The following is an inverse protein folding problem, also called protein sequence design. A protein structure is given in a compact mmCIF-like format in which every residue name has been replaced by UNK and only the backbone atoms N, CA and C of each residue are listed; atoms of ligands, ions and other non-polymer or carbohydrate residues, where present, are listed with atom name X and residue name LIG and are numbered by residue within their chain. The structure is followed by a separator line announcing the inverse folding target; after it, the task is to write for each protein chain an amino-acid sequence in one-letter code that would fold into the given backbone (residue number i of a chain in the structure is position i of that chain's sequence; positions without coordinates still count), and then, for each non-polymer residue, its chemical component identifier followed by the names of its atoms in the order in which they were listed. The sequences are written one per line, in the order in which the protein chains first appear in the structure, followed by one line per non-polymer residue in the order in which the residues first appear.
data_IF_005202572874
#
_entry.id   IF_005202572874
#
_cell.length_a   1.000
_cell.length_b   1.000
_cell.length_c   1.000
_cell.angle_alpha   90.00
_cell.angle_beta   90.00
_cell.angle_gamma   90.00
#
_symmetry.space_group_name_H-M   'P 1'
#
loop_
_entity.id
_entity.type
_entity.pdbx_description
1 polymer ?
#
# COMPACT_ATOMS: atom_id res chain seq x y z
N UNK A 1 -5.31 2.51 -29.53
CA UNK A 1 -5.12 2.08 -27.82
C UNK A 1 -5.60 1.22 -27.40
N UNK A 2 -6.86 1.27 -27.30
CA UNK A 2 -8.15 0.60 -26.84
C UNK A 2 -7.35 -0.82 -26.63
N UNK A 3 -7.05 -1.81 -27.82
CA UNK A 3 -6.56 -2.89 -28.20
C UNK A 3 -5.50 -3.49 -27.76
N UNK A 4 -4.51 -2.53 -27.63
CA UNK A 4 -3.25 -2.18 -27.18
C UNK A 4 -3.58 -2.56 -25.69
N UNK A 5 -4.14 -1.76 -24.79
CA UNK A 5 -4.82 -2.02 -23.55
C UNK A 5 -5.75 -3.45 -23.07
N UNK A 6 -6.44 -3.28 -24.18
CA UNK A 6 -7.32 -5.12 -24.23
C UNK A 6 -6.06 -5.98 -23.93
N UNK A 7 -5.09 -6.33 -24.95
CA UNK A 7 -4.25 -7.54 -24.88
C UNK A 7 -3.37 -6.93 -24.14
N UNK A 8 -3.40 -6.18 -22.99
CA UNK A 8 -2.39 -6.36 -22.02
C UNK A 8 -3.28 -6.82 -21.07
N UNK A 9 -4.10 -6.44 -20.90
CA UNK A 9 -5.30 -6.83 -19.93
C UNK A 9 -5.12 -8.50 -19.69
N UNK A 10 -5.57 -8.86 -21.41
CA UNK A 10 -5.90 -10.62 -21.47
C UNK A 10 -4.00 -11.36 -21.50
N UNK A 11 -3.63 -10.68 -21.11
CA UNK A 11 -2.07 -11.49 -20.73
C UNK A 11 -2.31 -11.18 -19.59
N UNK A 12 -2.42 -10.47 -18.67
CA UNK A 12 -2.42 -10.58 -16.95
C UNK A 12 -3.67 -11.58 -16.34
N UNK A 13 -4.96 -11.40 -17.25
CA UNK A 13 -6.06 -12.23 -16.33
C UNK A 13 -6.18 -13.30 -17.32
N UNK A 14 -5.86 -14.12 -18.41
CA UNK A 14 -5.96 -15.28 -19.25
C UNK A 14 -5.33 -16.35 -18.29
N UNK A 15 -4.09 -15.94 -17.65
CA UNK A 15 -3.79 -17.27 -16.43
C UNK A 15 -4.16 -17.70 -15.28
N UNK A 16 -4.50 -16.05 -15.07
CA UNK A 16 -5.48 -15.87 -13.73
C UNK A 16 -6.85 -16.62 -13.72
N UNK A 17 -7.42 -16.35 -14.77
CA UNK A 17 -9.17 -16.65 -15.16
C UNK A 17 -8.89 -18.39 -15.24
N UNK A 18 -7.39 -19.27 -16.15
CA UNK A 18 -7.59 -20.11 -15.97
C UNK A 18 -7.05 -21.08 -14.20
N UNK A 19 -6.71 -20.54 -13.15
CA UNK A 19 -6.53 -21.28 -12.29
C UNK A 19 -7.81 -20.71 -11.50
N UNK A 20 -8.28 -19.64 -11.96
CA UNK A 20 -9.58 -19.32 -11.23
C UNK A 20 -10.68 -19.86 -11.49
N UNK A 21 -10.60 -21.04 -12.79
CA UNK A 21 -11.81 -21.67 -13.33
C UNK A 21 -11.26 -23.22 -12.38
N UNK A 22 -10.29 -23.77 -12.33
CA UNK A 22 -9.81 -24.76 -11.11
C UNK A 22 -10.77 -24.49 -9.75
N UNK A 23 -10.62 -23.12 -9.47
CA UNK A 23 -11.54 -23.21 -7.66
C UNK A 23 -13.03 -22.56 -7.87
N UNK A 24 -13.67 -22.26 -8.68
CA UNK A 24 -14.55 -21.67 -8.99
C UNK A 24 -15.86 -22.07 -8.45
N UNK A 25 -15.97 -23.36 -8.15
CA UNK A 25 -17.31 -23.98 -6.73
C UNK A 25 -16.67 -23.71 -5.56
N UNK A 26 -15.45 -23.24 -5.26
CA UNK A 26 -15.22 -22.34 -3.94
C UNK A 26 -15.20 -20.93 -4.17
N UNK A 27 -15.66 -20.27 -4.77
CA UNK A 27 -15.08 -18.82 -4.81
C UNK A 27 -16.44 -18.13 -5.28
N UNK A 28 -17.27 -17.19 -4.29
CA UNK A 28 -18.78 -16.80 -4.68
C UNK A 28 -18.57 -15.40 -5.23
N UNK A 29 -16.97 -14.34 -5.32
CA UNK A 29 -17.00 -13.15 -5.14
C UNK A 29 -15.70 -12.91 -5.86
N UNK A 30 -15.26 -12.20 -6.90
CA UNK A 30 -14.06 -11.72 -7.54
C UNK A 30 -14.02 -9.88 -7.00
N UNK A 31 -13.23 -9.68 -5.85
CA UNK A 31 -12.69 -8.32 -5.97
C UNK A 31 -11.70 -8.14 -6.80
N UNK A 32 -11.80 -6.77 -7.39
CA UNK A 32 -10.37 -6.03 -8.08
C UNK A 32 -10.27 -4.53 -7.39
N UNK A 33 -8.78 -4.83 -6.69
CA UNK A 33 -8.59 -3.23 -6.57
C UNK A 33 -7.19 -2.88 -6.86
N UNK A 34 -7.23 -1.55 -6.19
CA UNK A 34 -5.18 -1.05 -6.73
C UNK A 34 -5.82 -0.23 -8.00
N UNK A 35 -4.47 0.59 -8.57
CA UNK A 35 -4.32 1.69 -9.80
C UNK A 35 -4.84 1.37 -11.01
N UNK A 36 -5.11 -0.23 -11.17
CA UNK A 36 -5.53 -0.59 -12.77
C UNK A 36 -6.86 -0.30 -12.39
N UNK A 37 -7.75 -1.16 -11.53
CA UNK A 37 -9.04 -1.33 -11.12
C UNK A 37 -9.47 -0.09 -11.30
N UNK A 38 -9.40 1.25 -11.33
CA UNK A 38 -9.42 2.62 -11.90
C UNK A 38 -9.56 2.56 -13.53
N UNK A 39 -9.33 2.20 -14.47
CA UNK A 39 -9.48 2.08 -15.82
C UNK A 39 -11.09 2.27 -16.09
N UNK A 40 -11.45 2.94 -16.71
CA UNK A 40 -12.45 2.94 -17.27
C UNK A 40 -13.06 1.51 -18.49
N UNK A 41 -14.16 1.07 -17.49
CA UNK A 41 -14.36 -0.44 -18.03
C UNK A 41 -14.08 -1.47 -17.37
N UNK A 42 -12.84 -1.58 -17.06
CA UNK A 42 -12.26 -2.60 -16.19
C UNK A 42 -12.94 -3.32 -15.23
N UNK A 43 -13.66 -3.39 -14.78
CA UNK A 43 -14.88 -4.69 -14.30
C UNK A 43 -15.89 -5.01 -15.15
N UNK A 44 -16.68 -4.05 -15.76
CA UNK A 44 -17.17 -4.80 -17.06
C UNK A 44 -16.29 -6.11 -17.77
N UNK A 45 -15.42 -5.62 -18.33
CA UNK A 45 -14.39 -6.25 -19.20
C UNK A 45 -13.72 -7.51 -18.47
N UNK A 46 -13.64 -7.68 -17.09
CA UNK A 46 -12.97 -8.92 -16.31
C UNK A 46 -14.35 -9.61 -16.08
N UNK A 47 -15.71 -9.30 -15.84
CA UNK A 47 -16.86 -9.56 -15.82
C UNK A 47 -17.27 -10.59 -16.93
N UNK A 48 -16.53 -9.98 -18.19
CA UNK A 48 -16.64 -10.89 -19.61
C UNK A 48 -15.69 -12.03 -19.76
N UNK A 49 -14.93 -12.05 -18.69
CA UNK A 49 -14.17 -13.47 -18.88
C UNK A 49 -14.06 -14.13 -17.45
N UNK A 50 -15.03 -14.04 -16.81
CA UNK A 50 -16.04 -15.33 -16.10
C UNK A 50 -17.41 -14.91 -15.21
N UNK A 51 -17.61 -15.91 -15.12
CA UNK A 51 -19.12 -16.20 -14.32
C UNK A 51 -19.39 -15.87 -12.63
N UNK A 52 -17.97 -15.80 -12.06
CA UNK A 52 -18.17 -15.47 -11.30
C UNK A 52 -18.14 -13.59 -10.96
N UNK A 53 -19.12 -13.71 -10.20
CA UNK A 53 -19.72 -11.73 -9.54
C UNK A 53 -18.38 -11.27 -9.41
N UNK A 54 -18.21 -10.10 -10.44
CA UNK A 54 -16.44 -8.90 -9.77
C UNK A 54 -17.40 -8.14 -8.96
N UNK A 55 -16.77 -7.23 -8.35
CA UNK A 55 -16.99 -6.24 -7.81
C UNK A 55 -15.52 -5.51 -7.27
N UNK A 56 -15.75 -4.31 -6.74
CA UNK A 56 -14.84 -2.95 -6.66
C UNK A 56 -14.85 -3.53 -5.19
N UNK A 57 -13.31 -3.64 -4.52
CA UNK A 57 -12.69 -3.76 -3.44
C UNK A 57 -12.47 -2.30 -2.39
N UNK A 58 -13.37 -2.43 -1.68
CA UNK A 58 -12.78 -0.72 -1.09
C UNK A 58 -12.24 -1.24 0.48
N UNK A 59 -11.52 -0.44 0.74
CA UNK A 59 -10.47 -0.44 1.85
C UNK A 59 -11.23 0.59 3.18
N UNK A 60 -11.91 1.61 2.65
CA UNK A 60 -13.36 2.41 3.52
C UNK A 60 -13.64 2.53 4.47
N UNK A 61 -13.93 1.18 4.80
CA UNK A 61 -14.01 0.80 6.22
C UNK A 61 -13.01 0.73 7.45
N UNK A 62 -11.76 0.47 6.39
CA UNK A 62 -10.83 0.49 7.71
C UNK A 62 -10.10 1.56 7.79
N UNK A 63 -10.61 2.67 7.14
CA UNK A 63 -10.08 3.91 7.52
C UNK A 63 -10.96 5.26 8.74
N UNK A 64 -10.38 6.00 9.20
CA UNK A 64 -11.21 6.46 10.46
C UNK A 64 -11.89 7.56 9.45
N UNK A 65 -13.19 8.72 10.23
CA UNK A 65 -14.20 9.25 9.22
C UNK A 65 -12.94 10.58 9.10
N UNK A 66 -12.26 10.82 9.27
CA UNK A 66 -11.20 12.33 9.51
C UNK A 66 -10.49 11.81 8.01
N UNK A 67 -10.36 10.87 7.59
CA UNK A 67 -9.16 10.39 6.46
C UNK A 67 -9.76 11.10 4.95
N UNK A 68 -8.91 12.02 4.91
CA UNK A 68 -9.74 12.99 3.22
C UNK A 68 -10.16 11.25 2.37
N UNK A 69 -11.36 12.03 1.37
CA UNK A 69 -11.41 10.92 0.13
C UNK A 69 -10.39 10.53 -0.66
N UNK A 70 -9.82 11.17 -0.91
CA UNK A 70 -8.77 11.25 -1.64
C UNK A 70 -8.12 9.72 -1.47
N UNK A 71 -8.00 9.43 -0.31
CA UNK A 71 -6.78 7.84 0.39
C UNK A 71 -8.11 6.66 0.55
N UNK A 72 -9.68 7.22 0.24
CA UNK A 72 -10.41 6.25 0.12
C UNK A 72 -10.68 5.83 -1.70
N UNK A 73 -9.91 5.86 -2.45
CA UNK A 73 -9.85 5.47 -3.69
C UNK A 73 -8.88 3.96 -4.01
N UNK A 74 -9.20 2.90 -5.04
CA UNK A 74 -8.47 1.84 -4.89
C UNK A 74 -6.79 2.01 -5.42
N UNK A 75 -6.31 2.75 -5.85
CA UNK A 75 -4.70 2.89 -5.55
C UNK A 75 -4.05 2.86 -4.76
N UNK A 76 -4.81 3.68 -3.10
CA UNK A 76 -4.30 3.33 -1.74
C UNK A 76 -4.42 2.03 -1.08
N UNK A 77 -5.10 1.15 -1.86
CA UNK A 77 -5.57 -0.29 -1.09
C UNK A 77 -4.10 -0.53 -0.63
N UNK A 78 -3.44 -0.80 -1.67
CA UNK A 78 -1.95 -1.42 -1.00
C UNK A 78 -1.26 -0.65 0.12
N UNK A 79 -1.25 0.59 0.08
CA UNK A 79 -0.94 1.05 1.61
C UNK A 79 -1.47 0.71 2.64
N UNK A 80 -3.15 1.53 2.62
CA UNK A 80 -3.56 0.87 3.42
C UNK A 80 -3.60 -0.51 4.03
N UNK A 81 -3.78 -1.62 3.27
CA UNK A 81 -3.16 -2.61 3.77
C UNK A 81 -1.61 -3.50 4.20
N UNK A 82 -0.55 -2.51 3.94
CA UNK A 82 0.42 -2.07 4.45
C UNK A 82 0.37 -1.99 5.90
N UNK A 83 0.03 -0.91 5.83
CA UNK A 83 -0.21 -0.26 7.26
C UNK A 83 -0.80 -0.91 8.20
N UNK A 84 -1.93 -1.47 7.98
CA UNK A 84 -2.80 -2.23 9.05
C UNK A 84 -2.15 -3.77 8.96
N UNK A 85 -1.22 -4.21 8.58
CA UNK A 85 -0.33 -5.65 8.15
C UNK A 85 0.64 -5.20 9.46
N UNK A 86 0.95 -3.93 9.01
CA UNK A 86 2.74 -3.36 9.85
C UNK A 86 1.79 -2.83 11.13
N UNK A 87 0.77 -2.48 11.40
CA UNK A 87 0.06 -2.50 12.98
C UNK A 87 -0.39 -3.79 13.85
N UNK A 88 -0.89 -4.81 12.69
CA UNK A 88 -1.01 -5.90 13.10
C UNK A 88 0.40 -6.70 14.09
N UNK A 89 1.36 -6.52 13.17
CA UNK A 89 2.60 -7.10 13.22
C UNK A 89 3.49 -6.61 14.68
N UNK A 90 3.04 -5.18 14.80
CA UNK A 90 3.64 -4.85 15.84
C UNK A 90 3.04 -4.88 17.47
N UNK A 91 1.47 -5.49 17.44
CA UNK A 91 0.60 -5.83 18.67
C UNK A 91 1.23 -7.06 18.97
N UNK A 92 1.26 -7.87 17.87
CA UNK A 92 2.12 -9.38 18.23
C UNK A 92 3.51 -9.66 18.48
N UNK A 93 4.29 -8.28 18.55
CA UNK A 93 4.92 -8.70 18.39
C UNK A 93 5.96 -7.23 19.15
N UNK A 94 5.26 -7.03 20.49
CA UNK A 94 5.41 -5.76 21.25
C UNK A 94 7.17 -5.81 21.04
N UNK A 95 7.80 -5.69 20.39
CA UNK A 95 9.37 -5.14 20.37
C UNK A 95 9.70 -3.61 20.91
N UNK A 96 10.23 -3.65 22.14
CA UNK A 96 10.75 -2.29 22.72
C UNK A 96 11.78 -2.09 21.69
N UNK A 97 12.45 -2.65 21.09
CA UNK A 97 13.45 -2.77 20.47
C UNK A 97 13.85 -1.87 19.39
N UNK A 98 12.45 -1.65 18.58
CA UNK A 98 12.45 -0.21 17.74
C UNK A 98 12.22 1.24 18.47
N UNK A 99 11.36 1.75 19.38
CA UNK A 99 11.57 2.41 20.04
C UNK A 99 12.91 2.69 20.66
N UNK A 100 13.44 1.84 21.56
CA UNK A 100 15.11 2.35 22.32
C UNK A 100 15.93 2.58 20.86
N UNK A 101 15.72 1.65 19.62
CA UNK A 101 16.86 1.95 18.60
C UNK A 101 16.35 3.27 17.60
N UNK A 102 15.31 3.73 17.72
CA UNK A 102 14.97 4.85 16.88
C UNK A 102 15.43 6.05 17.91
N UNK A 103 15.60 6.29 19.51
CA UNK A 103 15.69 7.21 20.09
C UNK A 103 16.97 7.25 20.19
N UNK A 104 17.87 6.30 20.34
CA UNK A 104 19.11 6.10 20.36
C UNK A 104 20.00 6.45 19.13
N UNK A 105 19.60 6.58 18.06
CA UNK A 105 19.82 6.86 16.78
C UNK A 105 19.43 9.20 16.71
N UNK A 106 18.22 9.26 17.35
CA UNK A 106 17.94 10.37 17.29
C UNK A 106 18.94 11.53 18.43
N UNK A 107 19.45 10.43 19.68
CA UNK A 107 20.68 11.01 20.31
C UNK A 107 21.47 11.30 20.13
N UNK A 108 22.24 10.25 19.09
CA UNK A 108 23.05 10.40 18.41
C UNK A 108 23.70 11.01 17.47
N UNK A 109 22.04 11.65 16.62
CA UNK A 109 22.43 12.68 15.53
C UNK A 109 21.86 14.04 16.49
N UNK A 110 21.47 14.32 17.99
CA UNK A 110 21.28 15.82 18.32
C UNK A 110 23.24 15.95 18.58
N UNK A 111 23.78 14.63 19.61
CA UNK A 111 24.85 15.01 19.96
C UNK A 111 25.45 15.23 18.95
N UNK A 112 25.39 14.64 17.70
CA UNK A 112 26.45 15.04 16.66
C UNK A 112 26.42 16.64 15.41
N UNK A 113 25.38 17.23 16.17
CA UNK A 113 24.71 18.47 15.66
C UNK A 113 25.22 19.22 16.79
N UNK A 114 25.27 19.15 17.68
CA UNK A 114 25.50 20.12 19.07
C UNK A 114 27.44 19.88 19.15
N UNK A 115 28.40 18.94 18.81
CA UNK A 115 29.04 18.93 18.55
C UNK A 115 29.82 19.80 17.41
N UNK A 116 28.99 20.01 16.92
CA UNK A 116 29.18 20.93 15.40
C UNK A 116 28.99 22.20 15.20
N UNK A 117 27.98 22.62 16.13
CA UNK A 117 27.91 23.46 16.53
C UNK A 117 28.79 24.36 17.20
N UNK A 118 29.42 23.86 18.49
CA UNK A 118 30.55 24.32 18.87
C UNK A 118 31.74 24.40 18.23
N UNK A 119 31.99 23.46 17.09
CA UNK A 119 33.10 23.73 16.49
C UNK A 119 32.97 25.48 15.79
N UNK A 120 31.74 25.66 15.17
CA UNK A 120 31.63 27.13 14.35
C UNK A 120 31.85 27.93 15.35
N UNK A 121 31.15 27.53 16.72
CA UNK A 121 31.46 29.19 17.38
C UNK A 121 32.61 29.13 17.80
N UNK A 122 33.96 28.51 17.72
CA UNK A 122 34.84 28.46 18.61
C UNK A 122 35.95 28.68 17.67
N UNK A 123 35.30 28.76 16.27
CA UNK A 123 36.29 29.00 15.06
C UNK A 123 36.16 30.39 15.08
N UNK A 124 35.19 31.23 15.06
CA UNK A 124 34.67 32.86 15.38
C UNK A 124 34.89 33.37 16.58
N UNK A 125 35.41 33.09 17.26
CA UNK A 125 36.23 33.84 18.49
C UNK A 125 38.32 33.89 18.41
N UNK A 126 38.27 33.53 17.31
CA UNK A 126 39.71 33.79 17.22
C UNK A 126 39.82 34.53 16.17
N UNK A 127 39.20 35.33 15.44
CA UNK A 127 39.40 36.32 14.59
C UNK A 127 39.05 37.78 16.04
#
# INVERSE_FOLDING_TARGET
LADVIANRLDQILNPLMAELSNLSQSISVLYITGGASMLFGVEAYVQSKTTIPVMYGSHAPWLTADTPDEYCAPNYSSLVGTLLLGGYYRDLHPTKVYEDALISRLHKLKKKVEEQTLIIFSDTENE
#
